data_IF_539738107937
#
_entry.id   IF_539738107937
#
_cell.length_a   1.000
_cell.length_b   1.000
_cell.length_c   1.000
_cell.angle_alpha   90.00
_cell.angle_beta   90.00
_cell.angle_gamma   90.00
#
_symmetry.space_group_name_H-M   'P 1'
#
loop_
_entity.id
_entity.type
_entity.pdbx_description
1 polymer ?
#
# COMPACT_ATOMS: atom_id res chain seq x y z
N UNK A 1 -8.52 19.37 8.71
CA UNK A 1 -7.64 18.48 8.91
C UNK A 1 -7.69 17.23 8.42
N UNK A 2 -7.01 16.60 7.22
CA UNK A 2 -7.07 15.53 6.72
C UNK A 2 -7.98 14.28 7.60
N UNK A 3 -8.76 13.13 6.86
CA UNK A 3 -8.96 12.09 7.27
C UNK A 3 -8.00 11.00 6.98
N UNK A 4 -7.28 10.02 8.12
CA UNK A 4 -6.40 8.68 7.49
C UNK A 4 -7.36 8.47 5.82
N UNK A 5 -6.41 7.94 4.87
CA UNK A 5 -7.31 7.35 3.82
C UNK A 5 -8.59 5.51 4.64
N UNK A 6 -9.10 6.08 4.13
CA UNK A 6 -10.09 4.64 4.21
C UNK A 6 -9.47 3.11 3.83
N UNK A 7 -8.65 3.66 2.75
CA UNK A 7 -8.08 2.87 1.41
C UNK A 7 -6.67 2.36 2.22
N UNK A 8 -6.35 2.71 3.20
CA UNK A 8 -5.01 2.57 3.94
C UNK A 8 -4.54 1.34 3.83
N UNK A 9 -5.65 0.15 4.54
CA UNK A 9 -4.89 -1.03 4.26
C UNK A 9 -5.37 -1.87 3.52
N UNK A 10 -5.71 -1.30 2.23
CA UNK A 10 -5.88 -1.82 0.59
C UNK A 10 -4.71 -2.32 -0.08
N UNK A 11 -4.34 -3.45 -0.45
CA UNK A 11 -3.44 -3.39 -1.57
C UNK A 11 -3.62 -4.30 -3.21
N UNK A 12 -3.11 -3.56 -3.72
CA UNK A 12 -3.53 -3.96 -5.14
C UNK A 12 -3.22 -5.37 -5.28
N UNK A 13 -4.23 -6.07 -6.21
CA UNK A 13 -3.14 -8.00 -6.52
C UNK A 13 -2.03 -7.73 -7.64
N UNK A 14 -1.62 -8.24 -7.93
CA UNK A 14 -0.23 -7.98 -8.24
C UNK A 14 0.53 -9.25 -9.14
N UNK A 15 0.89 -9.46 -10.49
CA UNK A 15 1.40 -10.12 -11.34
C UNK A 15 2.92 -9.83 -11.41
N UNK A 16 4.32 -10.37 -11.19
CA UNK A 16 5.72 -10.34 -12.31
C UNK A 16 5.47 -11.00 -13.94
N UNK A 17 5.72 -9.90 -14.83
CA UNK A 17 5.78 -10.13 -15.57
C UNK A 17 7.72 -9.69 -16.12
N UNK A 18 8.42 -11.25 -16.30
CA UNK A 18 9.92 -10.51 -16.42
C UNK A 18 10.39 -10.06 -14.95
N UNK A 19 10.45 -8.64 -14.95
CA UNK A 19 11.17 -7.77 -14.20
C UNK A 19 10.60 -6.37 -13.90
N UNK A 20 8.77 -6.65 -14.89
CA UNK A 20 8.08 -5.63 -14.04
C UNK A 20 6.70 -6.08 -13.17
N UNK A 21 6.32 -5.38 -12.61
CA UNK A 21 5.20 -5.59 -11.69
C UNK A 21 4.09 -5.17 -12.30
N UNK A 22 2.95 -5.84 -12.16
CA UNK A 22 1.79 -5.12 -13.12
C UNK A 22 0.46 -5.03 -12.20
N UNK A 23 -0.54 -4.61 -11.71
CA UNK A 23 -1.81 -4.42 -10.62
C UNK A 23 -2.63 -4.66 -11.38
N UNK A 24 -3.80 -5.53 -11.38
CA UNK A 24 -5.02 -6.34 -11.24
C UNK A 24 -5.82 -5.08 -11.16
N UNK A 25 -6.57 -4.47 -11.96
CA UNK A 25 -7.72 -3.81 -12.16
C UNK A 25 -9.27 -4.56 -12.27
N UNK A 26 -9.92 -4.51 -10.68
CA UNK A 26 -11.42 -5.39 -10.28
C UNK A 26 -12.18 -5.59 -11.52
N UNK A 27 -12.13 -3.80 -12.19
CA UNK A 27 -13.17 -3.33 -12.66
C UNK A 27 -13.43 -4.11 -14.00
N UNK A 28 -12.23 -3.05 -14.58
CA UNK A 28 -12.17 -3.64 -16.40
C UNK A 28 -11.28 -4.98 -15.87
N UNK A 29 -11.34 -5.67 -15.19
CA UNK A 29 -10.78 -7.23 -15.36
C UNK A 29 -9.49 -7.14 -16.16
N UNK A 30 -8.35 -6.54 -15.89
CA UNK A 30 -7.11 -5.91 -16.73
C UNK A 30 -6.28 -5.84 -16.00
N UNK A 31 -4.77 -5.84 -16.78
CA UNK A 31 -3.76 -6.25 -15.59
C UNK A 31 -3.43 -4.72 -16.46
N UNK A 32 -2.66 -3.55 -15.75
CA UNK A 32 -2.13 -2.48 -15.82
C UNK A 32 -0.92 -2.21 -14.85
N UNK A 33 -0.04 -0.93 -16.04
CA UNK A 33 1.30 -0.45 -15.29
C UNK A 33 1.49 -0.28 -13.98
N UNK A 34 1.93 -0.76 -13.36
CA UNK A 34 2.40 -0.24 -11.98
C UNK A 34 2.84 0.89 -11.78
N UNK A 35 2.06 2.55 -11.56
CA UNK A 35 2.10 3.37 -11.25
C UNK A 35 1.44 4.33 -10.07
N UNK A 36 2.36 4.64 -9.64
CA UNK A 36 1.79 5.02 -7.76
C UNK A 36 0.59 5.67 -8.08
N UNK A 37 0.00 6.78 -9.00
CA UNK A 37 -1.12 7.11 -9.24
C UNK A 37 -2.10 5.77 -8.90
N UNK A 38 -2.26 4.97 -9.66
CA UNK A 38 -3.02 3.49 -9.89
C UNK A 38 -2.97 2.56 -8.91
N UNK A 39 -1.85 2.65 -8.30
CA UNK A 39 -1.73 2.26 -6.84
C UNK A 39 -2.68 2.38 -5.99
N UNK A 40 -2.52 4.07 -5.63
CA UNK A 40 -3.73 4.71 -4.87
C UNK A 40 -5.19 4.26 -5.27
N UNK A 41 -5.39 4.74 -7.08
CA UNK A 41 -6.73 4.45 -7.57
C UNK A 41 -7.17 2.88 -7.34
N UNK A 42 -6.56 1.95 -7.01
CA UNK A 42 -6.52 0.18 -7.03
C UNK A 42 -7.09 -0.02 -5.84
N UNK A 43 -6.47 0.97 -4.73
CA UNK A 43 -6.92 0.83 -3.16
C UNK A 43 -7.73 1.47 -2.99
N UNK A 44 -8.65 2.48 -3.36
CA UNK A 44 -9.90 2.78 -3.44
C UNK A 44 -10.99 2.11 -4.17
N UNK A 45 -10.83 1.58 -4.97
CA UNK A 45 -11.82 0.79 -5.73
C UNK A 45 -11.51 -1.06 -4.53
N UNK A 46 -10.61 -1.34 -4.07
CA UNK A 46 -10.61 -2.54 -3.63
C UNK A 46 -11.14 -2.07 -1.79
N UNK A 47 -11.25 -0.89 -1.73
CA UNK A 47 -11.75 -0.39 -0.39
C UNK A 47 -13.63 -0.65 -0.57
N UNK A 48 -13.88 0.23 -1.79
CA UNK A 48 -15.33 0.59 -2.53
C UNK A 48 -16.24 -0.83 -2.90
N UNK A 49 -15.41 -2.05 -3.15
CA UNK A 49 -15.93 -3.24 -3.33
C UNK A 49 -15.78 -4.06 -1.92
N UNK A 50 -14.78 -4.04 -1.39
CA UNK A 50 -14.36 -5.09 -0.27
C UNK A 50 -15.70 -4.54 1.16
N UNK A 51 -15.70 -3.29 1.39
CA UNK A 51 -16.11 -2.94 2.62
C UNK A 51 -17.46 -1.89 2.62
N UNK A 52 -17.25 -1.24 1.40
CA UNK A 52 -18.59 -0.34 1.20
C UNK A 52 -19.63 -0.82 0.50
N UNK A 53 -19.29 -2.40 -0.22
CA UNK A 53 -20.05 -2.97 -0.96
C UNK A 53 -20.49 -2.43 -2.09
N UNK A 54 -19.91 -1.45 -2.36
CA UNK A 54 -20.40 -0.88 -3.82
C UNK A 54 -19.84 -1.59 -5.03
N UNK A 55 -21.33 -2.07 -6.43
CA UNK A 55 -21.40 -2.98 -7.23
C UNK A 55 -19.70 -2.94 -8.34
N UNK A 56 -19.27 -3.62 -8.91
CA UNK A 56 -18.09 -3.09 -9.98
C UNK A 56 -18.84 -2.09 -10.89
N UNK A 57 -20.02 -3.19 -10.96
CA UNK A 57 -20.62 -2.19 -12.88
C UNK A 57 -21.42 -0.23 -11.78
N UNK A 58 -21.18 -0.10 -10.59
CA UNK A 58 -21.33 0.83 -10.23
C UNK A 58 -20.29 1.98 -10.12
N UNK A 59 -18.63 1.71 -10.67
CA UNK A 59 -17.64 2.25 -10.09
C UNK A 59 -16.99 2.32 -11.57
N UNK A 60 -16.40 3.45 -12.08
CA UNK A 60 -15.91 3.69 -13.42
C UNK A 60 -14.65 4.08 -13.27
N UNK A 61 -13.30 3.61 -13.56
CA UNK A 61 -12.26 4.31 -13.69
C UNK A 61 -12.17 4.91 -14.80
N UNK A 62 -11.20 6.13 -14.61
CA UNK A 62 -10.68 7.11 -15.84
C UNK A 62 -11.66 7.65 -16.64
N UNK A 63 -12.74 8.06 -15.70
CA UNK A 63 -14.04 8.30 -16.77
C UNK A 63 -13.61 9.87 -17.38
N UNK A 64 -13.57 9.75 -18.97
CA UNK A 64 -13.77 11.08 -20.03
C UNK A 64 -14.66 11.78 -19.64
N UNK A 65 -14.59 13.20 -19.37
CA UNK A 65 -15.40 13.97 -19.77
C UNK A 65 -14.87 15.33 -20.48
N UNK A 66 -16.40 15.83 -20.89
CA UNK A 66 -16.04 17.10 -22.14
C UNK A 66 -15.88 18.18 -21.24
N UNK A 67 -15.03 19.09 -20.84
CA UNK A 67 -15.07 20.25 -20.27
C UNK A 67 -15.42 21.32 -21.28
N UNK A 68 -15.87 22.54 -20.44
CA UNK A 68 -15.41 24.16 -21.08
C UNK A 68 -14.73 24.01 -22.35
N UNK A 69 -15.13 25.08 -23.23
CA UNK A 69 -13.92 25.04 -24.74
C UNK A 69 -13.58 23.70 -24.98
N UNK A 70 -14.05 22.64 -25.48
CA UNK A 70 -13.79 20.88 -26.08
C UNK A 70 -12.65 20.70 -25.30
N UNK A 71 -12.41 20.60 -23.92
CA UNK A 71 -11.30 20.10 -23.46
C UNK A 71 -11.77 19.06 -23.10
N UNK A 72 -10.66 17.82 -23.09
CA UNK A 72 -11.16 16.57 -22.44
C UNK A 72 -10.25 16.56 -20.98
N UNK A 73 -11.46 16.29 -20.18
CA UNK A 73 -10.79 16.03 -18.75
C UNK A 73 -10.86 14.63 -18.88
N UNK A 74 -9.96 13.96 -17.69
CA UNK A 74 -10.83 12.38 -16.96
C UNK A 74 -10.65 12.62 -15.31
N UNK A 75 -11.63 11.87 -14.59
CA UNK A 75 -11.76 11.83 -13.23
C UNK A 75 -10.94 10.54 -13.33
N UNK A 76 -10.49 10.65 -12.19
CA UNK A 76 -9.85 9.24 -11.72
C UNK A 76 -10.60 7.75 -11.53
N UNK A 77 -11.63 8.26 -10.59
CA UNK A 77 -12.82 7.50 -10.79
C UNK A 77 -14.19 8.29 -10.22
N UNK A 78 -15.37 7.36 -10.81
CA UNK A 78 -16.62 8.06 -10.71
C UNK A 78 -17.35 6.45 -10.06
N UNK A 79 -18.32 6.81 -9.00
CA UNK A 79 -18.81 6.24 -8.19
C UNK A 79 -20.30 6.61 -8.89
N UNK A 80 -21.46 5.68 -9.22
CA UNK A 80 -22.93 5.86 -9.45
C UNK A 80 -23.65 5.07 -8.58
N UNK A 81 -24.95 5.88 -8.11
CA UNK A 81 -26.41 5.47 -7.42
C UNK A 81 -26.71 4.22 -7.77
N UNK A 82 -27.55 3.63 -7.50
CA UNK A 82 -28.83 2.88 -8.33
C UNK A 82 -29.14 3.16 -9.60
N UNK A 83 -29.53 4.26 -9.35
CA UNK A 83 -30.10 4.81 -10.46
C UNK A 83 -29.35 4.91 -12.00
N UNK A 84 -27.99 4.78 -11.69
CA UNK A 84 -27.08 5.40 -12.74
C UNK A 84 -26.58 7.12 -12.42
N UNK A 85 -26.85 7.42 -11.78
CA UNK A 85 -26.34 8.90 -11.16
C UNK A 85 -25.26 8.81 -10.96
N UNK A 86 -23.97 10.20 -11.09
CA UNK A 86 -22.57 10.23 -10.43
C UNK A 86 -23.04 10.68 -9.02
N UNK A 87 -22.42 9.89 -8.18
CA UNK A 87 -22.90 9.94 -6.50
C UNK A 87 -21.42 10.32 -5.97
N UNK A 88 -20.30 9.74 -6.22
CA UNK A 88 -19.31 10.32 -5.86
C UNK A 88 -18.11 10.44 -6.91
N UNK A 89 -17.24 11.71 -6.75
CA UNK A 89 -16.00 11.59 -8.09
C UNK A 89 -15.00 11.67 -7.17
N UNK A 90 -13.82 10.98 -7.71
CA UNK A 90 -12.73 10.36 -6.45
C UNK A 90 -11.64 11.37 -7.94
N UNK A 91 -10.90 12.25 -7.47
CA UNK A 91 -9.75 12.63 -8.19
C UNK A 91 -8.16 11.88 -6.68
N UNK A 92 -7.62 10.96 -7.31
CA UNK A 92 -6.16 10.18 -6.78
C UNK A 92 -4.98 10.95 -7.32
N UNK A 93 -4.01 10.82 -6.06
CA UNK A 93 -2.78 11.86 -6.12
C UNK A 93 -1.67 10.72 -5.64
N UNK A 94 -0.25 10.27 -6.08
CA UNK A 94 0.29 9.49 -5.44
C UNK A 94 0.84 10.27 -4.15
N UNK A 95 0.96 9.07 -3.09
CA UNK A 95 1.26 9.28 -1.75
C UNK A 95 1.78 10.55 -1.16
N UNK A 96 3.06 11.13 -1.82
CA UNK A 96 3.79 12.40 -2.18
C UNK A 96 3.11 13.52 -1.84
N UNK A 97 2.29 13.88 -2.84
CA UNK A 97 1.45 14.95 -3.58
C UNK A 97 0.51 15.31 -2.03
N UNK A 98 0.52 16.36 -1.96
CA UNK A 98 -0.31 16.88 -0.89
C UNK A 98 -1.84 17.73 -1.55
N UNK A 99 -2.72 17.28 -0.74
CA UNK A 99 -3.95 17.69 -1.19
C UNK A 99 -4.65 19.17 -1.05
N UNK A 100 -3.46 19.93 -2.10
CA UNK A 100 -3.72 21.30 -1.76
C UNK A 100 -5.22 21.59 -2.47
N UNK A 101 -5.24 22.61 -2.59
CA UNK A 101 -6.50 23.60 -3.13
C UNK A 101 -6.47 23.45 -4.54
N UNK A 102 -5.55 23.12 -5.11
CA UNK A 102 -5.23 23.14 -6.63
C UNK A 102 -6.55 21.77 -6.94
N UNK A 103 -6.00 20.45 -6.01
CA UNK A 103 -6.44 19.44 -6.39
C UNK A 103 -8.32 19.53 -5.74
N UNK A 104 -8.52 20.18 -5.48
CA UNK A 104 -9.96 20.34 -5.01
C UNK A 104 -11.02 21.37 -6.14
N UNK A 105 -9.77 22.65 -6.92
CA UNK A 105 -9.93 23.22 -7.42
C UNK A 105 -10.35 22.13 -8.62
N UNK A 106 -9.71 21.56 -9.34
CA UNK A 106 -9.46 20.43 -9.90
C UNK A 106 -10.79 19.66 -10.43
N UNK A 107 -11.01 19.05 -9.14
CA UNK A 107 -12.60 17.80 -8.98
C UNK A 107 -13.89 18.67 -8.90
N UNK A 108 -13.47 19.76 -8.29
CA UNK A 108 -14.70 21.03 -8.19
C UNK A 108 -15.27 20.67 -9.65
N UNK A 109 -13.73 20.99 -10.91
CA UNK A 109 -14.32 21.58 -12.36
C UNK A 109 -15.26 21.22 -12.68
N UNK A 110 -14.52 19.26 -12.40
CA UNK A 110 -15.22 17.93 -12.74
C UNK A 110 -16.60 17.82 -12.68
N UNK A 111 -17.07 18.46 -11.33
CA UNK A 111 -18.42 18.44 -10.80
C UNK A 111 -19.44 19.26 -11.18
N UNK A 112 -19.10 20.85 -12.12
CA UNK A 112 -19.64 21.04 -13.08
C UNK A 112 -20.28 20.79 -13.89
N UNK A 113 -19.93 19.83 -14.52
CA UNK A 113 -19.95 18.78 -15.78
C UNK A 113 -20.58 17.67 -15.47
N UNK A 114 -20.42 17.21 -14.19
CA UNK A 114 -20.63 15.77 -13.99
C UNK A 114 -21.63 15.66 -12.49
N UNK A 115 -22.58 16.67 -12.46
CA UNK A 115 -22.81 17.25 -10.35
C UNK A 115 -22.87 15.74 -9.65
N UNK A 116 -22.23 15.85 -8.46
CA UNK A 116 -22.17 14.58 -7.93
C UNK A 116 -22.38 14.91 -6.03
N UNK A 117 -23.49 14.38 -5.74
CA UNK A 117 -23.57 14.77 -4.17
C UNK A 117 -22.24 14.67 -3.10
N UNK A 118 -21.45 13.75 -3.82
CA UNK A 118 -19.54 13.66 -2.99
C UNK A 118 -18.58 13.60 -3.49
N UNK A 119 -17.47 14.43 -3.30
CA UNK A 119 -16.59 14.52 -3.71
C UNK A 119 -15.18 14.03 -2.82
N UNK A 120 -14.28 13.06 -3.99
CA UNK A 120 -13.31 12.95 -2.58
C UNK A 120 -12.16 12.86 -3.45
N UNK A 121 -11.28 13.76 -2.56
CA UNK A 121 -9.70 13.67 -3.20
C UNK A 121 -8.80 12.92 -2.12
N UNK A 122 -8.07 12.05 -2.77
CA UNK A 122 -6.56 11.20 -2.10
C UNK A 122 -5.63 10.68 -2.39
N UNK A 123 -4.44 10.85 -1.90
CA UNK A 123 -3.27 10.41 -1.96
C UNK A 123 -2.95 9.03 -1.33
N UNK A 124 -4.17 8.42 -0.94
CA UNK A 124 -3.86 6.81 -0.38
C UNK A 124 -3.37 6.88 1.04
N UNK A 125 -2.81 8.02 1.61
CA UNK A 125 -2.34 8.63 3.11
C UNK A 125 -3.21 9.23 3.92
N UNK A 126 -3.71 10.01 2.96
CA UNK A 126 -4.72 10.90 3.31
C UNK A 126 -6.13 11.06 2.39
N UNK A 127 -7.00 11.04 3.05
CA UNK A 127 -8.12 11.83 2.54
C UNK A 127 -8.91 13.09 2.44
N UNK A 128 -9.41 13.45 1.78
CA UNK A 128 -10.85 15.16 1.93
C UNK A 128 -12.17 14.57 1.61
N UNK A 129 -13.05 14.71 2.39
CA UNK A 129 -13.95 14.07 2.10
C UNK A 129 -14.67 15.57 1.67
N UNK A 130 -15.84 15.86 0.95
CA UNK A 130 -16.63 17.05 0.40
C UNK A 130 -17.95 16.83 0.26
N UNK A 131 -18.85 17.54 0.47
CA UNK A 131 -20.48 17.25 0.06
C UNK A 131 -21.17 18.23 -0.64
N UNK A 132 -21.53 18.41 -1.48
CA UNK A 132 -22.56 19.12 -2.95
C UNK A 132 -23.59 19.77 -1.86
N UNK A 133 -23.66 21.05 -1.44
CA UNK A 133 -25.09 21.36 -1.04
C UNK A 133 -25.72 22.43 -1.99
N UNK A 134 -27.23 22.77 -1.52
CA UNK A 134 -27.36 24.01 -2.07
C UNK A 134 -26.57 25.57 -1.96
N UNK A 135 -25.59 25.77 -0.76
CA UNK A 135 -24.71 26.76 -0.50
C UNK A 135 -23.28 26.20 -1.13
N UNK A 136 -23.10 25.21 -1.88
CA UNK A 136 -21.73 25.01 -2.40
C UNK A 136 -21.15 23.96 -2.23
N UNK A 137 -19.77 23.62 -1.55
CA UNK A 137 -19.27 22.45 -1.48
C UNK A 137 -18.34 22.80 0.02
N UNK A 138 -18.91 21.86 0.54
CA UNK A 138 -18.57 21.25 1.92
C UNK A 138 -18.00 20.31 2.81
N UNK A 139 -16.38 20.96 3.45
CA UNK A 139 -15.76 19.60 3.90
C UNK A 139 -16.48 19.09 4.81
N UNK A 140 -15.83 17.74 4.87
CA UNK A 140 -16.52 16.39 5.27
C UNK A 140 -15.67 16.12 6.89
N UNK A 141 -16.01 16.52 7.99
CA UNK A 141 -15.03 16.08 8.93
C UNK A 141 -14.88 14.21 9.37
N UNK A 142 -15.59 13.41 8.77
CA UNK A 142 -15.63 12.08 8.76
C UNK A 142 -16.32 11.70 7.19
N UNK A 143 -15.95 10.55 7.06
CA UNK A 143 -16.43 9.75 5.84
C UNK A 143 -18.17 9.35 5.87
N UNK A 144 -18.47 10.18 4.33
CA UNK A 144 -19.92 10.05 4.23
C UNK A 144 -20.93 8.84 4.57
N UNK A 145 -21.88 8.20 5.26
CA UNK A 145 -22.06 7.25 5.98
C UNK A 145 -22.55 6.00 4.52
N UNK A 146 -22.60 6.70 3.07
CA UNK A 146 -22.72 6.08 1.79
C UNK A 146 -21.60 4.68 1.74
N UNK A 147 -20.21 5.80 2.45
CA UNK A 147 -18.94 5.16 1.86
C UNK A 147 -18.61 4.77 3.01
N UNK A 148 -19.00 4.54 4.25
CA UNK A 148 -18.90 3.88 5.51
C UNK A 148 -18.13 2.28 5.02
N UNK A 149 -17.40 1.89 5.98
CA UNK A 149 -16.82 0.24 5.76
C UNK A 149 -18.04 -0.44 6.37
N UNK A 150 -18.38 -1.42 5.99
CA UNK A 150 -19.98 -2.24 6.28
C UNK A 150 -19.41 -3.61 6.90
N UNK A 151 -18.04 -4.33 6.60
CA UNK A 151 -17.18 -4.97 6.73
C UNK A 151 -16.13 -5.17 7.07
N UNK A 152 -15.10 -5.91 7.48
CA UNK A 152 -13.84 -6.01 7.59
C UNK A 152 -13.40 -6.81 6.23
N UNK A 153 -12.09 -6.67 6.13
CA UNK A 153 -11.61 -7.41 4.63
C UNK A 153 -10.85 -8.62 5.87
N UNK A 154 -11.02 -10.04 4.75
CA UNK A 154 -10.67 -11.27 5.15
C UNK A 154 -9.33 -11.08 4.37
N UNK A 155 -7.99 -11.49 5.43
CA UNK A 155 -6.52 -11.34 4.97
C UNK A 155 -6.11 -12.64 5.08
N UNK A 156 -6.66 -14.00 4.43
CA UNK A 156 -6.07 -15.27 4.50
C UNK A 156 -4.67 -14.88 3.54
N UNK A 157 -4.49 -16.33 3.32
CA UNK A 157 -2.75 -16.65 3.06
C UNK A 157 -3.39 -16.29 1.11
N UNK A 158 -4.39 -17.02 0.75
CA UNK A 158 -4.25 -16.65 -0.79
C UNK A 158 -4.34 -14.76 -1.27
N UNK A 159 -4.94 -14.13 -0.01
CA UNK A 159 -5.06 -12.49 -0.65
C UNK A 159 -3.60 -11.88 -0.12
N UNK A 160 -2.65 -12.88 0.51
CA UNK A 160 -1.26 -12.34 0.51
C UNK A 160 -0.18 -12.73 -0.61
N UNK A 161 -0.41 -14.02 -0.79
CA UNK A 161 -0.11 -14.14 -2.29
C UNK A 161 -0.30 -13.46 -3.18
N UNK A 162 -1.47 -13.20 -3.64
CA UNK A 162 -2.43 -12.71 -4.69
C UNK A 162 -1.49 -11.22 -4.82
N UNK A 163 -1.03 -10.62 -3.64
CA UNK A 163 -0.62 -9.15 -3.37
C UNK A 163 0.80 -9.27 -3.42
N UNK A 164 1.63 -10.00 -3.52
CA UNK A 164 2.82 -10.43 -3.61
C UNK A 164 3.93 -10.58 -2.97
N UNK A 165 3.02 -10.61 -1.67
CA UNK A 165 3.70 -10.49 0.17
C UNK A 165 4.43 -11.85 0.22
N UNK A 166 3.79 -12.52 -0.11
CA UNK A 166 3.77 -13.93 0.03
C UNK A 166 4.14 -15.02 -1.00
N UNK A 167 5.14 -16.16 -1.13
CA UNK A 167 5.70 -17.41 -2.10
C UNK A 167 4.07 -17.75 -2.33
N UNK A 168 3.90 -18.37 -3.58
CA UNK A 168 2.61 -18.86 -3.57
C UNK A 168 2.53 -20.62 -2.85
N UNK A 169 4.04 -20.88 -2.85
CA UNK A 169 3.72 -22.82 -2.55
C UNK A 169 4.84 -22.61 -0.98
N UNK A 170 4.80 -21.56 -0.30
CA UNK A 170 4.91 -21.13 1.50
C UNK A 170 4.45 -22.92 2.02
N UNK A 171 5.09 -23.92 2.66
CA UNK A 171 4.87 -24.50 3.52
C UNK A 171 3.58 -24.58 4.65
N UNK A 172 2.38 -25.70 4.52
CA UNK A 172 1.74 -24.92 5.58
C UNK A 172 1.72 -25.31 6.75
N UNK A 173 3.30 -25.65 7.47
CA UNK A 173 4.00 -25.29 8.79
C UNK A 173 4.58 -23.92 8.93
N UNK A 174 4.61 -23.03 7.57
CA UNK A 174 5.15 -21.95 8.26
C UNK A 174 3.45 -20.92 7.76
N UNK A 175 2.36 -21.08 7.62
CA UNK A 175 1.41 -20.45 7.06
C UNK A 175 1.07 -19.45 8.54
N UNK A 176 0.71 -20.10 9.19
CA UNK A 176 0.68 -19.13 10.47
C UNK A 176 1.36 -18.01 10.59
N UNK A 177 2.83 -18.40 10.74
CA UNK A 177 4.32 -17.23 11.21
C UNK A 177 3.75 -16.05 10.06
N UNK A 178 3.77 -16.82 8.67
CA UNK A 178 3.80 -15.40 7.66
C UNK A 178 2.82 -14.81 7.37
N UNK A 179 1.74 -15.03 7.88
CA UNK A 179 0.34 -14.63 7.69
C UNK A 179 0.36 -13.39 9.16
N UNK A 180 0.44 -13.94 10.59
CA UNK A 180 0.53 -12.66 11.60
C UNK A 180 2.09 -11.80 11.31
N UNK A 181 3.09 -12.34 10.45
CA UNK A 181 3.85 -11.54 9.99
C UNK A 181 3.27 -10.32 9.29
N UNK A 182 2.44 -10.70 8.05
CA UNK A 182 1.83 -9.99 7.49
C UNK A 182 1.23 -8.47 8.11
N UNK A 183 0.00 -9.12 8.84
CA UNK A 183 -0.85 -8.63 9.43
C UNK A 183 -0.42 -7.70 10.89
N UNK A 184 0.82 -8.48 11.57
CA UNK A 184 1.55 -7.06 11.79
C UNK A 184 2.07 -6.23 11.75
N UNK A 185 3.02 -6.05 10.06
CA UNK A 185 3.61 -4.87 9.57
C UNK A 185 2.24 -4.44 8.48
N UNK A 186 0.88 -4.86 8.53
CA UNK A 186 0.42 -4.13 7.12
C UNK A 186 -1.08 -4.12 7.63
N UNK A 187 -1.26 -4.06 8.89
CA UNK A 187 -3.18 -4.27 9.16
C UNK A 187 -2.89 -3.22 10.79
N UNK A 188 -2.50 -3.35 11.71
CA UNK A 188 -2.59 -2.43 12.81
C UNK A 188 -0.81 -1.79 13.20
N UNK A 189 -1.11 -0.47 12.70
CA UNK A 189 -0.04 0.35 12.83
C UNK A 189 -0.21 1.52 13.19
N UNK A 190 0.19 2.00 13.82
CA UNK A 190 0.71 3.57 14.34
C UNK A 190 1.03 4.57 13.19
N UNK A 191 1.28 3.98 12.17
CA UNK A 191 2.33 4.60 11.03
C UNK A 191 1.67 3.50 9.76
N UNK A 192 1.51 3.96 8.69
CA UNK A 192 0.67 3.35 7.75
C UNK A 192 1.84 2.91 6.90
N UNK A 193 1.66 1.32 6.13
CA UNK A 193 2.93 1.13 5.11
C UNK A 193 2.88 1.86 4.32
N UNK A 194 3.99 2.53 3.30
CA UNK A 194 4.22 3.20 2.15
C UNK A 194 5.07 1.97 1.30
N UNK A 195 4.80 2.65 0.01
CA UNK A 195 5.35 1.65 -1.37
C UNK A 195 6.23 2.41 -1.91
N UNK A 196 7.65 1.90 -1.56
CA UNK A 196 8.80 2.32 -2.10
C UNK A 196 9.71 1.59 -3.44
N UNK A 197 10.30 2.26 -3.94
CA UNK A 197 11.08 1.65 -5.05
C UNK A 197 12.37 2.49 -5.10
N UNK A 198 13.44 1.76 -4.62
CA UNK A 198 14.74 2.00 -4.48
C UNK A 198 15.48 1.66 -5.89
N UNK A 199 15.69 2.22 -6.67
CA UNK A 199 16.06 2.57 -7.80
C UNK A 199 17.52 2.55 -7.97
N UNK A 200 18.31 1.94 -8.87
CA UNK A 200 19.73 1.28 -9.02
C UNK A 200 20.15 -0.12 -8.47
N UNK A 201 19.11 -0.63 -7.71
CA UNK A 201 19.49 -2.11 -6.79
C UNK A 201 19.39 -3.08 -7.89
N UNK A 202 19.75 -4.06 -8.49
CA UNK A 202 20.04 -4.85 -9.54
C UNK A 202 18.90 -5.80 -9.39
N UNK A 203 18.66 -6.20 -10.40
CA UNK A 203 16.72 -6.50 -10.34
C UNK A 203 16.92 -7.94 -9.29
N UNK A 204 17.48 -8.92 -9.53
CA UNK A 204 17.82 -9.95 -8.22
C UNK A 204 17.55 -9.40 -6.72
N UNK A 205 17.76 -7.97 -6.47
CA UNK A 205 17.13 -7.83 -5.11
C UNK A 205 16.01 -6.77 -4.99
N UNK A 206 15.13 -6.51 -6.38
CA UNK A 206 14.48 -5.46 -6.27
C UNK A 206 13.56 -5.21 -5.17
N UNK A 207 13.97 -4.24 -4.52
CA UNK A 207 13.22 -3.61 -3.11
C UNK A 207 11.82 -3.48 -3.28
N UNK A 208 11.12 -3.51 -4.37
CA UNK A 208 9.43 -2.40 -5.04
C UNK A 208 8.72 -3.39 -4.41
N UNK A 209 8.11 -2.63 -3.10
CA UNK A 209 7.03 -3.21 -2.32
C UNK A 209 6.50 -2.14 -0.96
N UNK A 210 6.08 -2.61 -0.58
CA UNK A 210 5.03 -2.19 0.79
C UNK A 210 6.30 -1.98 1.61
N UNK A 211 6.62 -1.02 2.42
CA UNK A 211 7.33 -0.89 3.35
C UNK A 211 6.37 -0.63 4.76
N UNK A 212 6.70 -1.05 6.12
CA UNK A 212 6.34 -0.57 7.42
C UNK A 212 6.99 0.21 7.80
N UNK A 213 7.42 1.54 7.73
CA UNK A 213 8.52 2.07 8.35
C UNK A 213 7.98 2.66 10.03
N UNK A 214 8.82 2.25 10.76
CA UNK A 214 8.96 2.58 12.06
C UNK A 214 10.40 2.94 12.74
N UNK A 215 10.16 4.13 13.92
CA UNK A 215 11.42 4.68 14.87
C UNK A 215 11.40 4.26 16.31
N UNK A 216 12.27 4.22 16.67
CA UNK A 216 12.51 4.22 18.42
C UNK A 216 12.20 5.19 19.03
N UNK A 217 11.75 4.81 19.92
CA UNK A 217 10.70 5.63 20.81
C UNK A 217 11.98 6.71 22.17
N UNK A 218 13.20 6.24 21.75
CA UNK A 218 14.19 6.80 22.40
C UNK A 218 15.45 7.63 21.39
N UNK A 219 14.93 7.60 20.21
CA UNK A 219 16.03 8.66 19.09
C UNK A 219 16.04 10.10 18.68
N UNK A 220 17.05 10.41 19.72
CA UNK A 220 18.03 11.53 19.43
C UNK A 220 18.94 11.68 17.76
N UNK A 221 18.90 10.51 17.19
CA UNK A 221 19.53 10.16 16.00
C UNK A 221 19.09 9.82 14.60
N UNK A 222 17.33 10.25 14.80
CA UNK A 222 16.76 10.21 13.41
C UNK A 222 16.91 8.72 13.07
N UNK A 223 17.12 7.26 13.62
CA UNK A 223 16.92 6.61 12.86
C UNK A 223 15.49 5.72 12.58
N UNK A 224 15.51 5.52 11.84
CA UNK A 224 14.17 4.44 10.82
C UNK A 224 14.35 3.40 10.29
N UNK A 225 13.52 2.02 10.86
CA UNK A 225 13.76 1.06 10.09
C UNK A 225 12.38 0.55 9.35
N UNK A 226 12.57 0.09 8.07
CA UNK A 226 11.89 -0.23 6.84
C UNK A 226 11.37 -1.71 6.80
N UNK A 227 10.58 -2.24 6.98
CA UNK A 227 10.62 -3.66 6.98
C UNK A 227 9.33 -4.22 5.79
N UNK A 228 10.16 -5.31 4.68
CA UNK A 228 8.61 -5.64 4.16
C UNK A 228 8.43 -7.36 3.56
N UNK A 229 7.82 -7.84 3.46
CA UNK A 229 7.45 -9.08 3.27
C UNK A 229 7.79 -9.62 1.58
N UNK A 230 8.38 -10.45 0.74
CA UNK A 230 8.32 -10.73 -0.63
C UNK A 230 8.83 -11.88 -0.89
N UNK A 231 7.15 -12.46 -1.27
CA UNK A 231 6.84 -13.63 -2.43
C UNK A 231 7.69 -13.98 -3.91
N UNK A 232 9.00 -13.58 -3.99
CA UNK A 232 9.37 -13.51 -5.56
C UNK A 232 10.03 -14.74 -5.83
N UNK A 233 9.80 -15.75 -6.64
CA UNK A 233 10.26 -16.83 -7.40
C UNK A 233 9.83 -17.62 -6.57
N UNK A 234 10.78 -18.28 -5.98
CA UNK A 234 10.64 -19.57 -5.04
C UNK A 234 11.12 -19.03 -3.86
N UNK A 235 11.18 -17.98 -3.56
CA UNK A 235 11.42 -17.41 -2.32
C UNK A 235 10.82 -16.50 -1.43
N UNK A 236 10.72 -16.76 0.35
CA UNK A 236 10.13 -15.69 1.20
C UNK A 236 11.54 -15.32 1.29
N UNK A 237 10.95 -13.99 0.95
CA UNK A 237 12.49 -12.96 2.45
C UNK A 237 11.51 -12.01 3.14
N UNK A 238 12.20 -11.29 4.26
CA UNK A 238 11.78 -10.24 5.24
C UNK A 238 13.06 -9.58 4.59
N UNK A 239 12.47 -8.39 4.55
CA UNK A 239 13.31 -7.16 3.92
C UNK A 239 13.85 -6.36 4.88
N UNK A 240 14.92 -6.07 5.96
CA UNK A 240 14.50 -5.18 7.02
C UNK A 240 15.92 -4.24 6.25
N UNK A 241 15.68 -2.98 6.69
CA UNK A 241 16.49 -1.69 6.03
C UNK A 241 16.72 -0.78 7.04
N UNK A 242 18.03 -0.69 7.56
CA UNK A 242 18.02 1.03 8.36
C UNK A 242 18.51 1.97 7.76
N UNK A 243 17.75 2.68 7.79
CA UNK A 243 17.90 4.43 7.39
C UNK A 243 18.37 4.75 8.73
N UNK A 244 19.58 5.99 8.62
CA UNK A 244 20.35 6.50 9.58
C UNK A 244 20.41 7.96 9.06
N UNK A 245 19.69 8.82 9.54
CA UNK A 245 19.59 10.39 9.10
C UNK A 245 19.05 10.76 7.49
N UNK A 246 18.57 9.86 7.65
CA UNK A 246 18.19 10.16 5.59
C UNK A 246 18.07 8.91 4.61
N UNK A 247 19.43 8.23 5.16
CA UNK A 247 20.10 7.83 4.57
C UNK A 247 20.42 6.16 4.82
N UNK A 248 19.70 5.32 3.60
CA UNK A 248 19.53 3.75 3.80
C UNK A 248 21.46 3.14 3.83
N UNK A 249 21.62 2.53 5.28
CA UNK A 249 22.96 2.19 5.45
C UNK A 249 23.24 0.78 5.38
N UNK A 250 22.40 0.11 5.47
CA UNK A 250 21.92 -1.87 5.88
C UNK A 250 21.11 -2.39 5.32
N UNK A 251 21.09 -3.23 4.21
CA UNK A 251 19.89 -4.49 4.53
C UNK A 251 20.05 -5.42 4.66
N UNK A 252 19.66 -6.13 5.92
CA UNK A 252 19.25 -7.61 5.90
C UNK A 252 18.31 -8.11 5.40
N UNK A 253 18.61 -9.01 4.57
CA UNK A 253 17.55 -10.06 3.67
C UNK A 253 17.66 -11.59 4.23
N UNK A 254 16.45 -12.03 4.84
CA UNK A 254 16.21 -13.05 5.61
C UNK A 254 15.53 -13.95 4.54
N UNK A 255 16.16 -15.06 4.90
CA UNK A 255 15.09 -16.02 3.50
C UNK A 255 14.05 -17.09 4.79
N UNK A 256 12.69 -16.59 5.07
CA UNK A 256 12.41 -17.80 5.76
C UNK A 256 11.84 -18.77 5.51
N UNK A 257 12.16 -19.60 4.77
CA UNK A 257 12.48 -20.90 4.32
C UNK A 257 13.42 -21.20 4.77
N UNK A 258 14.61 -21.18 4.38
CA UNK A 258 15.98 -21.45 5.13
C UNK A 258 16.14 -21.21 6.15
N UNK A 259 15.65 -20.26 6.85
CA UNK A 259 15.26 -20.00 8.41
C UNK A 259 14.78 -21.20 9.01
N UNK A 260 13.69 -21.54 8.59
CA UNK A 260 13.06 -22.68 8.94
C UNK A 260 13.73 -23.76 9.06
N UNK A 261 14.15 -24.37 7.55
CA UNK A 261 14.68 -26.02 7.44
C UNK A 261 16.01 -25.58 8.79
N UNK A 262 16.37 -24.33 9.06
CA UNK A 262 17.38 -24.40 10.13
C UNK A 262 18.99 -24.08 9.12
N UNK A 263 19.15 -23.81 7.93
CA UNK A 263 20.02 -24.08 6.95
C UNK A 263 21.10 -22.47 7.52
N UNK A 264 22.45 -22.92 6.80
CA UNK A 264 23.58 -22.97 7.60
C UNK A 264 23.29 -21.28 6.57
N UNK A 265 22.91 -20.93 5.42
CA UNK A 265 23.10 -19.81 4.77
C UNK A 265 21.35 -19.51 4.77
N UNK A 266 20.84 -18.77 6.01
CA UNK A 266 19.38 -17.94 5.88
C UNK A 266 19.25 -16.38 5.97
N UNK A 267 20.34 -15.62 6.11
CA UNK A 267 20.09 -14.26 6.05
C UNK A 267 21.60 -13.62 5.21
N UNK A 268 21.45 -12.57 4.59
CA UNK A 268 22.23 -12.11 4.22
C UNK A 268 22.36 -10.40 4.79
N UNK A 269 23.69 -9.92 5.57
CA UNK A 269 23.72 -8.75 5.74
C UNK A 269 24.33 -7.56 4.47
N UNK A 270 23.66 -6.47 4.11
CA UNK A 270 24.71 -5.95 2.83
C UNK A 270 24.61 -4.19 3.60
N UNK A 271 25.85 -3.47 3.62
CA UNK A 271 26.13 -2.40 3.75
C UNK A 271 27.12 -2.26 2.46
N UNK A 272 27.50 -0.61 2.95
CA UNK A 272 28.74 -0.15 1.84
C UNK A 272 29.66 -0.90 1.60
N UNK A 273 30.27 -1.72 2.96
CA UNK A 273 31.96 -2.39 2.46
C UNK A 273 31.40 -3.45 2.14
N UNK A 274 30.06 -3.88 1.53
CA UNK A 274 29.80 -5.42 0.89
C UNK A 274 28.75 -5.96 1.61
N UNK A 275 28.52 -7.28 1.31
CA UNK A 275 27.64 -8.69 2.09
C UNK A 275 28.63 -9.48 2.72
N UNK A 276 27.78 -9.67 3.43
CA UNK A 276 28.02 -10.79 4.13
C UNK A 276 26.75 -12.19 4.66
N UNK A 277 26.96 -13.69 4.71
CA UNK A 277 26.68 -14.15 5.41
C UNK A 277 26.14 -13.89 7.25
N UNK A 278 24.99 -13.84 7.69
CA UNK A 278 24.55 -13.63 8.98
C UNK A 278 23.80 -14.89 9.43
N UNK A 279 24.22 -15.12 11.05
CA UNK A 279 23.28 -15.79 11.46
C UNK A 279 22.41 -15.05 12.75
N UNK A 280 20.78 -15.76 12.40
CA UNK A 280 20.19 -14.81 13.40
C UNK A 280 19.27 -15.86 13.96
N UNK A 281 19.71 -17.33 13.91
CA UNK A 281 18.63 -18.06 14.87
C UNK A 281 18.31 -17.44 16.15
N UNK A 282 18.91 -16.66 16.96
CA UNK A 282 18.72 -16.35 18.11
C UNK A 282 17.60 -15.49 18.08
N UNK A 283 16.90 -15.08 16.60
CA UNK A 283 15.91 -14.18 16.57
C UNK A 283 14.95 -14.81 16.10
N UNK A 284 14.57 -16.54 15.89
CA UNK A 284 13.64 -17.29 15.41
C UNK A 284 12.78 -17.41 16.87
N UNK A 285 11.63 -17.95 16.58
CA UNK A 285 10.67 -17.82 15.45
C UNK A 285 10.41 -15.83 15.08
N UNK A 286 10.11 -15.15 14.06
CA UNK A 286 9.73 -14.41 13.71
C UNK A 286 8.56 -13.41 13.84
N UNK A 287 7.94 -13.92 14.90
CA UNK A 287 6.28 -13.60 14.98
C UNK A 287 6.48 -13.10 16.34
N UNK A 288 7.31 -13.64 17.71
CA UNK A 288 7.12 -13.24 18.66
C UNK A 288 6.83 -11.89 19.27
N UNK A 289 6.36 -11.29 20.34
CA UNK A 289 6.36 -9.83 20.93
C UNK A 289 8.07 -9.22 20.63
N UNK A 290 8.73 -9.37 21.14
CA UNK A 290 10.20 -9.14 20.82
C UNK A 290 11.11 -8.96 19.39
N UNK A 291 10.44 -10.10 18.68
CA UNK A 291 11.27 -10.14 17.72
C UNK A 291 11.29 -9.08 16.39
N UNK A 292 10.96 -8.06 16.39
CA UNK A 292 11.38 -6.56 15.79
C UNK A 292 12.41 -5.87 16.82
N UNK A 293 12.32 -5.94 18.20
CA UNK A 293 13.53 -5.12 18.70
C UNK A 293 14.20 -5.79 18.87
N UNK A 294 14.56 -7.28 18.51
CA UNK A 294 15.95 -7.59 18.15
C UNK A 294 15.99 -7.64 17.14
N UNK A 295 15.30 -7.49 16.08
CA UNK A 295 16.15 -7.60 14.90
C UNK A 295 16.80 -6.19 15.17
N UNK A 296 15.70 -4.98 15.28
CA UNK A 296 16.26 -3.29 15.46
C UNK A 296 17.88 -3.39 15.92
N UNK A 297 17.73 -3.84 17.29
CA UNK A 297 19.06 -3.72 18.24
C UNK A 297 20.32 -4.37 17.61
N UNK A 298 19.93 -5.45 16.68
CA UNK A 298 21.03 -5.88 15.98
C UNK A 298 21.30 -5.38 14.96
N UNK A 299 20.48 -4.75 13.75
CA UNK A 299 20.85 -3.66 12.85
C UNK A 299 21.39 -2.83 13.20
N UNK A 300 21.24 -2.00 14.59
CA UNK A 300 21.84 -0.83 15.00
C UNK A 300 23.22 -0.89 15.34
N UNK A 301 23.53 -2.15 16.51
CA UNK A 301 24.72 -2.57 16.93
C UNK A 301 25.81 -2.75 16.07
N UNK A 302 25.58 -3.93 14.46
CA UNK A 302 26.42 -4.63 13.66
C UNK A 302 27.08 -3.51 12.55
#
# INVERSE_FOLDING_TARGET
MYLLSTALYHYPIIRYLANEVELWNPVHKQWFKNRPEERVRLRVIEYFLQECQISPNRICPEFQIDLANQTKGRIDLVCFDTNYQAHCLVECKHVNIPLNEQVAQQIAKYNMNLPSPYLLITNGRFDAWFQCTTNGIEYLESVPDEYRSTREVERDLQYWIDRGFLYPNIPESLHELVCNLCSRLYIDLKSPPIYLDFENIPPEYALKNYFFITSFEDDKTHNQIAFAMNGKGNTQSLDVILNENGVSTKLLKIDILALSNRERVHATLYTEIGQRQVNIFSMSPLDNEEWLNKLIEYLVKD
#
